data_IF_219505835037
#
_entry.id   IF_219505835037
#
_cell.length_a   1.000
_cell.length_b   1.000
_cell.length_c   1.000
_cell.angle_alpha   90.00
_cell.angle_beta   90.00
_cell.angle_gamma   90.00
#
_symmetry.space_group_name_H-M   'P 1'
#
loop_
_entity.id
_entity.type
_entity.pdbx_description
1 polymer ?
#
# COMPACT_ATOMS: atom_id res chain seq x y z
N UNK A 1 25.99 -55.65 6.00
CA UNK A 1 24.94 -54.97 5.03
C UNK A 1 24.07 -54.02 5.65
N UNK A 2 25.12 -52.63 5.41
CA UNK A 2 24.33 -51.49 5.74
C UNK A 2 23.03 -50.86 5.10
N UNK A 3 21.70 -50.30 5.80
CA UNK A 3 20.79 -49.75 4.97
C UNK A 3 20.96 -49.07 4.54
N UNK A 4 21.35 -48.22 3.46
CA UNK A 4 20.99 -46.60 2.62
C UNK A 4 20.36 -45.85 3.94
N UNK A 5 19.99 -45.27 4.98
CA UNK A 5 19.05 -44.04 4.70
C UNK A 5 19.13 -43.11 4.01
N UNK A 6 18.26 -43.25 3.14
CA UNK A 6 17.55 -42.08 2.54
C UNK A 6 17.05 -40.39 3.01
N UNK A 7 17.65 -39.72 3.84
CA UNK A 7 17.23 -38.40 4.28
C UNK A 7 16.51 -38.08 2.92
N UNK A 8 14.96 -37.08 3.70
CA UNK A 8 14.43 -36.00 2.27
C UNK A 8 15.49 -35.33 1.42
N UNK A 9 15.65 -35.54 0.23
CA UNK A 9 16.46 -34.42 0.01
C UNK A 9 15.16 -33.32 -0.28
N UNK A 10 15.50 -32.18 0.57
CA UNK A 10 15.12 -30.85 0.05
C UNK A 10 15.11 -29.99 -1.05
N UNK A 11 14.01 -30.55 -1.95
CA UNK A 11 14.12 -30.26 -3.29
C UNK A 11 14.19 -28.45 -3.17
N UNK A 12 15.28 -27.76 -2.76
CA UNK A 12 15.29 -26.43 -3.65
C UNK A 12 14.84 -26.23 -4.86
N UNK A 13 13.22 -26.39 -5.05
CA UNK A 13 12.80 -26.23 -6.69
C UNK A 13 13.09 -24.69 -6.84
N UNK A 14 14.37 -24.46 -7.65
CA UNK A 14 14.90 -23.50 -8.56
C UNK A 14 13.52 -22.83 -8.77
N UNK A 15 13.02 -21.39 -8.84
CA UNK A 15 12.06 -20.80 -9.62
C UNK A 15 12.38 -20.97 -11.19
N UNK A 16 11.60 -20.97 -12.02
CA UNK A 16 11.15 -20.86 -13.03
C UNK A 16 12.27 -19.78 -13.12
N UNK A 17 12.90 -20.07 -14.69
CA UNK A 17 13.18 -18.62 -15.18
C UNK A 17 12.33 -17.70 -15.79
N UNK A 18 10.89 -17.92 -16.26
CA UNK A 18 10.02 -17.03 -16.65
C UNK A 18 9.41 -16.32 -15.23
N UNK A 19 9.74 -17.19 -13.62
CA UNK A 19 8.91 -16.17 -12.77
C UNK A 19 9.78 -15.18 -12.00
N UNK A 20 11.26 -15.42 -12.11
CA UNK A 20 12.16 -14.44 -12.36
C UNK A 20 12.30 -13.25 -13.02
N UNK A 21 12.01 -13.98 -14.22
CA UNK A 21 11.83 -12.38 -14.92
C UNK A 21 10.51 -11.59 -14.84
N UNK A 22 9.04 -12.21 -14.91
CA UNK A 22 7.89 -11.65 -14.58
C UNK A 22 8.33 -10.58 -12.99
N UNK A 23 8.96 -11.33 -12.04
CA UNK A 23 9.01 -10.58 -11.02
C UNK A 23 10.35 -9.05 -11.28
N UNK A 24 11.44 -9.31 -12.22
CA UNK A 24 11.72 -8.12 -12.45
C UNK A 24 11.06 -7.00 -13.30
N UNK A 25 10.65 -7.95 -14.40
CA UNK A 25 9.31 -6.43 -15.31
C UNK A 25 8.52 -5.91 -13.97
N UNK A 26 7.53 -6.93 -12.98
CA UNK A 26 6.67 -6.02 -12.06
C UNK A 26 7.60 -4.92 -11.09
N UNK A 27 8.90 -5.35 -10.58
CA UNK A 27 9.25 -4.32 -9.91
C UNK A 27 9.99 -2.91 -10.92
N UNK A 28 9.63 -3.10 -12.37
CA UNK A 28 9.66 -1.65 -12.89
C UNK A 28 8.20 -0.59 -13.19
N UNK A 29 7.66 -1.25 -12.51
CA UNK A 29 6.11 -0.75 -12.67
C UNK A 29 6.16 0.11 -10.71
N UNK A 30 6.81 -0.44 -10.05
CA UNK A 30 7.21 0.46 -8.96
C UNK A 30 7.78 1.94 -9.40
N UNK A 31 7.40 2.77 -8.52
CA UNK A 31 8.40 4.24 -8.74
C UNK A 31 9.73 4.18 -8.37
N UNK A 32 11.03 4.44 -9.15
CA UNK A 32 12.06 4.60 -9.04
C UNK A 32 12.35 5.15 -7.94
N UNK A 33 12.06 6.80 -8.03
CA UNK A 33 12.23 7.84 -7.26
C UNK A 33 10.72 8.16 -6.50
N UNK A 34 11.26 8.41 -5.15
CA UNK A 34 9.61 9.36 -4.72
C UNK A 34 9.85 10.51 -4.88
N UNK A 35 8.54 11.16 -5.15
CA UNK A 35 8.58 12.50 -5.41
C UNK A 35 8.60 13.57 -4.72
N UNK A 36 10.20 14.56 -5.31
CA UNK A 36 10.41 15.49 -4.13
C UNK A 36 9.31 16.59 -3.77
N UNK A 37 9.27 16.63 -2.39
CA UNK A 37 7.98 17.48 -2.37
C UNK A 37 8.51 18.84 -1.45
N UNK A 38 8.11 19.94 -1.80
CA UNK A 38 8.69 21.00 -1.16
C UNK A 38 7.51 21.54 0.31
N UNK A 39 6.37 21.26 0.49
CA UNK A 39 5.50 20.58 1.58
C UNK A 39 5.60 19.22 2.75
N UNK A 40 6.40 18.34 1.88
CA UNK A 40 6.35 16.87 2.93
C UNK A 40 7.59 16.47 2.49
N UNK A 41 7.79 15.68 3.10
CA UNK A 41 8.81 14.44 3.02
C UNK A 41 8.16 13.00 2.77
N UNK A 42 8.50 11.84 2.11
CA UNK A 42 7.69 11.22 1.74
C UNK A 42 8.16 9.68 1.51
N UNK A 43 8.14 8.66 2.48
CA UNK A 43 8.91 7.86 2.85
C UNK A 43 7.90 6.29 2.35
N UNK A 44 8.88 5.57 1.52
CA UNK A 44 8.28 4.72 1.24
C UNK A 44 9.11 2.98 1.59
N UNK A 45 8.39 2.14 2.19
CA UNK A 45 8.74 0.45 1.95
C UNK A 45 8.06 -0.57 2.17
N UNK A 46 8.26 -1.24 0.88
CA UNK A 46 7.72 -2.25 0.26
C UNK A 46 8.53 -3.87 0.46
N UNK A 47 8.22 -4.96 1.24
CA UNK A 47 9.06 -5.95 1.93
C UNK A 47 7.80 -7.48 1.08
N UNK A 48 8.05 -7.27 -0.44
CA UNK A 48 7.26 -8.56 -0.74
C UNK A 48 7.53 -10.18 0.23
N UNK A 49 6.62 -10.90 -0.22
CA UNK A 49 6.80 -11.97 0.38
C UNK A 49 7.29 -13.37 -0.96
N UNK A 50 6.92 -12.71 -1.70
CA UNK A 50 7.25 -13.95 -2.83
C UNK A 50 8.06 -13.18 -4.16
N UNK A 51 8.50 -13.36 -4.69
CA UNK A 51 9.06 -12.92 -6.15
C UNK A 51 8.23 -11.91 -6.80
N UNK A 52 7.31 -12.02 -6.65
CA UNK A 52 6.04 -11.44 -6.87
C UNK A 52 4.61 -11.30 -6.52
N UNK A 53 4.12 -9.93 -6.24
CA UNK A 53 2.76 -9.47 -5.17
C UNK A 53 2.09 -8.97 -5.46
N UNK A 54 0.42 -9.49 -4.94
CA UNK A 54 -0.44 -8.28 -5.05
C UNK A 54 -0.19 -6.55 -4.95
N UNK A 55 0.67 -6.23 -3.91
CA UNK A 55 0.60 -4.89 -3.77
C UNK A 55 1.61 -3.91 -4.19
N UNK A 56 0.60 -3.11 -4.59
CA UNK A 56 1.25 -1.49 -5.15
C UNK A 56 0.55 -0.30 -4.85
N UNK A 57 1.63 0.64 -4.97
CA UNK A 57 2.00 2.03 -4.79
C UNK A 57 2.64 2.88 -5.74
N UNK A 58 1.77 3.54 -5.87
CA UNK A 58 2.60 4.99 -6.41
C UNK A 58 2.63 6.57 -6.06
N UNK A 59 3.35 7.07 -6.85
CA UNK A 59 2.97 8.76 -6.46
C UNK A 59 3.05 9.51 -7.45
N UNK A 60 1.67 9.87 -8.42
CA UNK A 60 1.46 10.47 -9.56
C UNK A 60 1.53 11.72 -9.64
N UNK A 61 2.38 12.88 -10.19
CA UNK A 61 2.00 14.12 -10.41
C UNK A 61 1.15 14.54 -11.19
N UNK A 62 0.20 15.33 -11.14
CA UNK A 62 -1.47 15.73 -11.83
C UNK A 62 -1.11 17.29 -12.71
N UNK A 63 -1.57 17.07 -13.74
CA UNK A 63 -1.22 18.12 -14.73
C UNK A 63 -1.76 19.94 -13.80
N UNK A 64 -2.73 19.72 -12.68
CA UNK A 64 -3.25 20.73 -12.28
C UNK A 64 -2.50 21.52 -11.27
N UNK A 65 -1.25 20.81 -10.93
CA UNK A 65 -0.44 20.92 -9.76
C UNK A 65 -0.71 19.86 -8.64
N UNK A 66 -1.43 18.91 -8.56
CA UNK A 66 -1.66 18.50 -7.65
C UNK A 66 -1.32 16.94 -7.42
N UNK A 67 -1.11 16.62 -6.32
CA UNK A 67 -0.03 15.31 -6.62
C UNK A 67 -1.20 14.29 -5.64
N UNK A 68 -1.06 13.23 -6.61
CA UNK A 68 -1.79 11.90 -6.16
C UNK A 68 -1.05 10.68 -5.23
N UNK A 69 -1.35 10.18 -4.38
CA UNK A 69 -0.94 8.84 -3.78
C UNK A 69 -1.94 7.65 -4.19
N UNK A 70 -1.38 6.65 -4.88
CA UNK A 70 -2.02 5.71 -4.16
C UNK A 70 -1.52 4.50 -3.50
N UNK A 71 -2.10 3.42 -2.79
CA UNK A 71 -1.36 1.92 -2.35
C UNK A 71 -2.68 1.30 -2.10
N UNK A 72 -2.80 -0.01 -2.60
CA UNK A 72 -3.39 -1.07 -2.49
C UNK A 72 -2.85 -2.67 -2.71
N UNK A 73 -4.03 -3.61 -2.26
CA UNK A 73 -3.34 -4.86 -2.79
C UNK A 73 -4.15 -5.84 -3.27
N UNK A 74 -3.77 -6.38 -4.46
CA UNK A 74 -4.97 -7.21 -4.92
C UNK A 74 -5.27 -8.15 -4.33
N UNK A 75 -6.22 -8.60 -4.32
CA UNK A 75 -6.30 -10.13 -3.61
C UNK A 75 -5.71 -11.05 -4.27
N UNK A 76 -5.42 -12.00 -2.79
CA UNK A 76 -4.64 -13.54 -3.74
C UNK A 76 -3.04 -13.31 -3.23
N UNK A 77 -2.24 -14.01 -3.47
CA UNK A 77 -0.58 -13.46 -3.63
C UNK A 77 0.26 -14.34 -4.78
N UNK A 78 1.15 -14.10 -5.05
CA UNK A 78 2.20 -14.43 -5.89
C UNK A 78 1.60 -14.37 -6.98
N UNK A 79 2.05 -15.08 -8.54
CA UNK A 79 1.48 -14.93 -9.55
C UNK A 79 0.17 -14.42 -10.30
N UNK A 80 -0.92 -15.02 -9.53
CA UNK A 80 -2.45 -14.30 -10.02
C UNK A 80 -2.94 -12.59 -9.14
N UNK A 81 -2.25 -12.40 -8.32
CA UNK A 81 -2.20 -11.30 -7.62
C UNK A 81 -1.30 -10.18 -8.67
N UNK A 82 -0.40 -10.22 -9.04
CA UNK A 82 0.69 -9.33 -9.63
C UNK A 82 0.20 -9.24 -11.22
N UNK A 83 -0.64 -9.75 -11.82
CA UNK A 83 -1.50 -9.60 -12.78
C UNK A 83 -2.89 -8.64 -12.62
N UNK A 84 -3.56 -8.83 -11.63
CA UNK A 84 -4.66 -7.53 -11.43
C UNK A 84 -4.02 -6.66 -10.66
N UNK A 85 -2.76 -6.40 -10.22
CA UNK A 85 -1.82 -5.56 -9.82
C UNK A 85 -1.72 -5.08 -10.99
N UNK A 86 -1.24 -5.39 -11.96
CA UNK A 86 -0.79 -4.72 -13.06
C UNK A 86 -2.00 -3.88 -14.19
N UNK A 87 -2.96 -4.77 -13.80
CA UNK A 87 -4.24 -4.76 -14.41
C UNK A 87 -4.84 -2.80 -14.14
N UNK A 88 -4.66 -3.00 -12.76
CA UNK A 88 -5.03 -1.88 -11.47
C UNK A 88 -3.93 -0.78 -11.78
N UNK A 89 -2.83 -0.52 -11.99
CA UNK A 89 -1.55 0.09 -12.32
C UNK A 89 -1.25 0.68 -13.89
N UNK A 90 -1.75 -0.10 -14.67
CA UNK A 90 -1.70 0.10 -15.89
C UNK A 90 -2.96 1.02 -16.36
N UNK A 91 -4.41 0.93 -15.32
CA UNK A 91 -5.76 1.83 -15.81
C UNK A 91 -5.63 2.87 -15.01
N UNK A 92 -4.80 3.15 -13.68
CA UNK A 92 -4.63 4.18 -13.27
C UNK A 92 -3.62 5.10 -13.44
N UNK A 93 -2.61 4.76 -14.42
CA UNK A 93 -1.42 5.58 -15.05
C UNK A 93 -2.01 5.84 -16.44
N UNK A 94 -3.01 5.60 -17.05
CA UNK A 94 -3.93 6.09 -18.37
C UNK A 94 -4.88 6.85 -17.81
N UNK A 95 -5.49 6.95 -16.46
CA UNK A 95 -6.65 7.27 -16.13
C UNK A 95 -6.56 8.72 -15.76
N UNK A 96 -5.78 8.80 -14.81
CA UNK A 96 -5.18 10.02 -14.37
C UNK A 96 -4.81 11.38 -15.05
N UNK A 97 -4.94 11.24 -16.01
CA UNK A 97 -4.00 12.47 -16.99
C UNK A 97 -5.31 13.73 -16.74
N UNK A 98 -4.76 14.87 -16.62
CA UNK A 98 -5.50 16.45 -16.38
C UNK A 98 -6.06 16.20 -14.67
N UNK A 99 -7.06 16.79 -14.44
CA UNK A 99 -7.94 17.36 -13.54
C UNK A 99 -8.78 15.69 -13.00
N UNK A 100 -7.75 15.31 -11.65
CA UNK A 100 -8.45 14.08 -10.69
C UNK A 100 -9.36 13.78 -10.23
N UNK A 101 -10.60 13.32 -10.42
CA UNK A 101 -11.41 13.19 -9.50
C UNK A 101 -11.76 11.74 -8.75
N UNK A 102 -10.91 11.45 -7.73
CA UNK A 102 -11.14 10.81 -6.47
C UNK A 102 -12.24 9.32 -7.00
N UNK A 103 -13.30 10.16 -6.63
CA UNK A 103 -14.80 9.39 -6.52
C UNK A 103 -15.11 8.73 -8.36
N UNK A 104 -15.21 9.46 -9.32
CA UNK A 104 -15.15 9.35 -10.35
C UNK A 104 -13.89 8.06 -11.00
N UNK A 105 -12.58 8.54 -10.58
CA UNK A 105 -11.73 7.23 -11.51
C UNK A 105 -11.32 6.36 -10.73
N UNK A 106 -11.51 5.98 -9.06
CA UNK A 106 -12.08 4.67 -8.55
C UNK A 106 -13.37 3.86 -8.82
N UNK A 107 -14.55 4.40 -9.02
CA UNK A 107 -15.72 3.83 -9.57
C UNK A 107 -15.54 3.67 -10.99
N UNK A 108 -14.66 4.15 -11.78
CA UNK A 108 -14.65 3.56 -13.37
C UNK A 108 -13.39 2.42 -13.34
N UNK A 109 -12.06 2.41 -11.88
CA UNK A 109 -11.68 1.72 -11.92
C UNK A 109 -12.09 -0.10 -11.23
N UNK A 110 -13.45 0.40 -10.77
CA UNK A 110 -14.16 -1.16 -10.01
C UNK A 110 -14.52 -1.56 -11.52
N UNK A 111 -15.86 -0.68 -12.62
CA UNK A 111 -15.98 -1.25 -13.84
C UNK A 111 -15.34 -1.78 -14.63
N UNK A 112 -13.77 -1.17 -14.83
CA UNK A 112 -12.69 -1.95 -15.16
C UNK A 112 -13.22 -3.26 -14.59
N UNK A 113 -12.78 -3.32 -13.26
CA UNK A 113 -12.39 -4.69 -12.67
C UNK A 113 -13.45 -5.54 -13.19
N UNK A 114 -14.26 -5.19 -12.66
CA UNK A 114 -15.48 -6.39 -12.85
C UNK A 114 -16.19 -6.51 -14.61
N UNK A 115 -15.87 -5.76 -15.44
CA UNK A 115 -15.64 -6.44 -16.92
C UNK A 115 -14.94 -7.11 -16.94
N UNK A 116 -14.07 -7.51 -16.21
CA UNK A 116 -13.07 -9.11 -16.31
C UNK A 116 -13.81 -10.11 -15.37
N UNK A 117 -13.58 -10.12 -14.22
CA UNK A 117 -14.94 -10.93 -13.18
C UNK A 117 -15.85 -11.48 -13.69
N UNK A 118 -17.19 -10.66 -14.33
CA UNK A 118 -17.67 -11.27 -15.44
C UNK A 118 -17.82 -12.20 -16.42
N UNK A 119 -16.93 -12.57 -17.03
CA UNK A 119 -16.11 -13.40 -17.71
C UNK A 119 -15.95 -14.71 -17.54
N UNK A 120 -16.05 -15.11 -15.80
CA UNK A 120 -15.66 -16.26 -15.68
C UNK A 120 -16.67 -16.58 -14.24
N UNK A 121 -17.95 -17.04 -14.09
CA UNK A 121 -18.60 -17.26 -12.60
C UNK A 121 -17.60 -17.92 -11.71
N UNK A 122 -17.32 -18.71 -12.34
CA UNK A 122 -15.81 -19.30 -11.47
C UNK A 122 -14.37 -18.29 -10.67
N UNK A 123 -14.43 -17.21 -11.52
CA UNK A 123 -13.19 -16.71 -11.35
C UNK A 123 -13.19 -15.57 -11.25
N UNK A 124 -14.38 -14.99 -10.41
CA UNK A 124 -15.18 -13.30 -10.53
C UNK A 124 -14.28 -12.78 -9.58
N UNK A 125 -14.05 -13.69 -8.33
CA UNK A 125 -13.49 -13.16 -7.30
C UNK A 125 -11.96 -12.77 -7.47
N UNK A 126 -10.99 -12.91 -8.30
CA UNK A 126 -10.26 -12.98 -8.28
C UNK A 126 -9.90 -11.60 -8.92
N UNK A 127 -10.52 -10.78 -9.56
CA UNK A 127 -10.29 -9.58 -9.90
C UNK A 127 -10.57 -8.72 -9.37
N UNK A 128 -10.44 -8.79 -7.88
CA UNK A 128 -10.40 -7.75 -7.19
C UNK A 128 -8.95 -7.12 -6.14
N UNK A 129 -9.44 -6.01 -6.05
CA UNK A 129 -8.15 -4.99 -4.96
C UNK A 129 -8.87 -4.76 -4.16
N UNK A 130 -7.88 -4.08 -2.90
CA UNK A 130 -8.15 -3.24 -2.23
C UNK A 130 -7.19 -1.87 -2.45
N UNK A 131 -7.45 -0.55 -1.96
CA UNK A 131 -7.12 0.47 -2.42
C UNK A 131 -7.38 1.74 -2.21
N UNK A 132 -6.27 2.28 -1.14
CA UNK A 132 -6.44 3.77 -1.15
C UNK A 132 -6.27 4.39 -1.72
N UNK A 133 -6.69 5.62 -2.41
CA UNK A 133 -6.17 6.64 -3.72
C UNK A 133 -7.14 8.15 -2.99
N UNK A 134 -5.99 8.81 -2.85
CA UNK A 134 -5.92 10.31 -2.40
C UNK A 134 -5.39 10.79 -3.54
N UNK A 135 -6.10 12.60 -3.69
CA UNK A 135 -5.41 13.26 -3.91
C UNK A 135 -5.09 14.93 -3.10
N UNK A 136 -3.89 14.89 -3.17
CA UNK A 136 -3.73 16.58 -2.39
C UNK A 136 -3.24 17.54 -3.39
N UNK A 137 -4.06 18.68 -2.41
CA UNK A 137 -3.46 19.89 -3.19
C UNK A 137 -2.92 20.64 -2.75
N UNK A 138 -1.25 20.56 -3.06
CA UNK A 138 0.38 21.20 -2.63
C UNK A 138 -0.26 22.59 -1.84
N UNK A 139 -1.32 23.63 -2.63
CA UNK A 139 -1.31 25.01 -2.20
C UNK A 139 -1.84 25.41 -1.45
N UNK A 140 -2.78 24.30 -0.55
CA UNK A 140 -3.92 24.39 0.65
C UNK A 140 -3.61 23.29 1.54
N UNK A 141 -3.07 22.49 1.22
CA UNK A 141 -3.07 20.89 1.91
C UNK A 141 -4.11 20.01 2.29
N UNK A 142 -5.27 20.52 1.38
CA UNK A 142 -6.02 19.36 1.24
C UNK A 142 -6.10 18.23 0.54
N UNK A 143 -6.55 17.12 1.50
CA UNK A 143 -6.26 16.34 0.77
C UNK A 143 -7.95 15.28 0.54
N UNK A 144 -8.15 15.10 -0.83
CA UNK A 144 -9.43 13.94 -1.04
C UNK A 144 -8.87 12.68 -1.53
N UNK A 145 -10.02 11.93 -0.74
CA UNK A 145 -9.90 10.31 -0.69
C UNK A 145 -10.56 9.30 -1.07
N UNK A 146 -10.39 8.32 -1.53
CA UNK A 146 -11.37 6.89 -1.92
C UNK A 146 -10.68 5.81 -1.34
N UNK A 147 -11.17 5.22 -0.07
CA UNK A 147 -10.55 4.16 0.49
C UNK A 147 -11.30 2.79 0.45
N UNK A 148 -11.25 2.03 -0.66
CA UNK A 148 -12.29 0.98 -1.19
C UNK A 148 -11.53 -0.21 -0.50
N UNK A 149 -11.97 -0.92 0.76
CA UNK A 149 -11.62 -1.96 1.18
C UNK A 149 -10.45 -2.42 1.67
N UNK A 150 -9.56 -0.94 1.85
CA UNK A 150 -8.45 -1.26 2.44
C UNK A 150 -8.30 -0.70 3.91
N UNK A 151 -7.26 -1.20 4.38
CA UNK A 151 -6.78 -0.83 5.74
C UNK A 151 -6.83 0.47 5.87
N UNK A 152 -7.20 1.03 7.02
CA UNK A 152 -7.46 2.78 7.91
C UNK A 152 -6.23 3.09 7.55
N UNK A 153 -5.45 4.08 6.75
CA UNK A 153 -4.70 5.04 7.20
C UNK A 153 -4.41 5.59 8.19
N UNK A 154 -3.61 5.82 9.27
CA UNK A 154 -3.57 6.74 10.61
C UNK A 154 -3.03 7.84 10.23
N UNK A 155 -3.63 9.17 10.68
CA UNK A 155 -3.17 10.37 10.98
C UNK A 155 -2.41 11.06 12.24
N UNK A 156 -1.42 10.95 12.41
CA UNK A 156 -1.09 11.35 13.58
C UNK A 156 -0.81 13.33 13.52
N UNK A 157 -1.28 14.02 14.82
CA UNK A 157 -1.15 14.89 14.60
C UNK A 157 -0.90 15.41 16.29
N UNK A 158 0.42 16.21 16.73
CA UNK A 158 1.43 16.25 17.77
C UNK A 158 0.66 14.79 18.32
N UNK A 159 0.51 15.06 19.90
CA UNK A 159 -0.06 13.81 20.76
C UNK A 159 -1.40 12.98 19.84
N UNK A 160 -2.15 13.07 18.98
CA UNK A 160 -3.18 12.61 18.68
C UNK A 160 -2.81 11.39 17.16
N UNK A 161 -3.54 10.84 17.46
CA UNK A 161 -3.74 9.72 16.48
C UNK A 161 -5.13 9.52 16.29
N UNK A 162 -5.60 9.62 14.99
CA UNK A 162 -6.72 9.54 13.96
C UNK A 162 -6.70 8.42 12.87
N UNK A 163 -8.13 7.56 13.13
CA UNK A 163 -7.86 6.84 11.73
C UNK A 163 -8.62 7.59 10.96
N UNK A 164 -8.15 7.26 9.43
CA UNK A 164 -9.00 7.71 8.39
C UNK A 164 -10.21 6.94 8.08
N UNK A 165 -11.52 7.41 7.86
CA UNK A 165 -12.48 6.78 7.88
C UNK A 165 -12.57 5.75 6.27
N UNK A 166 -13.35 4.98 6.42
CA UNK A 166 -13.19 4.00 5.11
C UNK A 166 -14.01 4.33 4.39
N UNK A 167 -14.44 4.28 2.31
CA UNK A 167 -14.90 4.82 2.05
C UNK A 167 -15.70 4.02 1.17
N UNK A 168 -15.71 2.85 0.97
CA UNK A 168 -16.25 1.70 0.09
C UNK A 168 -16.22 0.38 1.00
N UNK A 169 -16.75 -0.96 0.16
CA UNK A 169 -15.94 -1.85 -0.21
C UNK A 169 -15.11 -2.22 -1.61
N UNK A 170 -14.22 -3.26 -0.92
CA UNK A 170 -13.24 -3.59 -2.45
C UNK A 170 -13.82 -3.60 -3.53
N UNK A 171 -12.69 -3.12 -4.60
CA UNK A 171 -12.71 -3.12 -6.02
C UNK A 171 -13.14 -4.39 -6.80
N UNK A 172 -13.98 -4.63 -7.83
CA UNK A 172 -14.02 -5.75 -8.33
C UNK A 172 -15.00 -6.78 -7.61
N UNK A 173 -14.90 -6.85 -6.60
CA UNK A 173 -16.19 -7.84 -5.79
C UNK A 173 -17.31 -7.77 -5.99
N UNK A 174 -17.75 -5.96 -5.90
CA UNK A 174 -19.10 -5.75 -5.71
C UNK A 174 -19.60 -4.90 -7.13
N UNK A 175 -20.64 -4.98 -8.02
CA UNK A 175 -21.02 -4.75 -8.98
C UNK A 175 -21.15 -2.95 -8.72
N UNK A 176 -22.02 -2.57 -7.20
CA UNK A 176 -21.67 -1.46 -6.76
C UNK A 176 -21.15 -1.47 -5.12
N UNK A 177 -19.97 -0.62 -4.71
CA UNK A 177 -19.11 -0.91 -3.67
C UNK A 177 -19.44 0.36 -3.14
N UNK A 178 -20.34 0.97 -3.17
CA UNK A 178 -20.47 1.81 -1.73
C UNK A 178 -19.74 2.79 -1.66
N UNK A 179 -19.37 3.66 -2.69
CA UNK A 179 -18.02 4.11 -2.69
C UNK A 179 -18.23 5.66 -2.58
N UNK A 180 -17.60 6.52 -1.44
CA UNK A 180 -17.52 8.02 -1.19
C UNK A 180 -16.58 8.40 -1.18
N UNK A 181 -16.45 9.93 -1.42
CA UNK A 181 -15.14 10.31 -1.25
C UNK A 181 -15.44 11.16 0.31
N UNK A 182 -13.89 11.25 1.17
CA UNK A 182 -13.74 12.21 2.11
C UNK A 182 -12.64 13.01 1.78
N UNK A 183 -12.59 14.24 2.65
CA UNK A 183 -11.70 15.48 2.58
C UNK A 183 -11.69 15.84 3.92
N UNK A 184 -10.05 15.94 4.23
CA UNK A 184 -9.37 16.34 5.35
C UNK A 184 -8.42 17.64 5.29
N UNK A 185 -8.37 18.23 6.07
CA UNK A 185 -6.93 19.34 6.00
C UNK A 185 -5.62 18.95 6.74
N UNK A 186 -4.68 18.70 5.73
CA UNK A 186 -3.19 18.12 6.09
C UNK A 186 -2.80 19.46 7.19
N UNK A 187 -1.93 19.40 8.23
CA UNK A 187 -1.57 20.69 8.88
C UNK A 187 -0.21 20.36 8.73
N UNK A 188 0.96 21.54 9.07
CA UNK A 188 2.63 20.94 9.09
C UNK A 188 2.60 20.60 10.21
N UNK A 189 3.39 19.40 10.24
CA UNK A 189 4.14 18.71 11.40
C UNK A 189 3.02 17.45 11.24
N UNK A 190 1.91 17.41 10.69
CA UNK A 190 1.26 15.83 10.41
C UNK A 190 2.03 14.93 10.17
N UNK A 191 1.95 13.50 10.37
CA UNK A 191 2.11 12.28 9.71
C UNK A 191 0.97 11.77 9.54
N UNK A 192 1.30 11.30 7.98
CA UNK A 192 0.10 10.53 7.15
C UNK A 192 0.79 9.07 7.29
N UNK A 193 0.16 7.39 7.66
CA UNK A 193 1.09 6.43 7.41
C UNK A 193 -0.38 5.77 6.73
N UNK A 194 0.19 5.38 5.38
CA UNK A 194 -1.12 4.55 4.87
C UNK A 194 0.04 2.49 4.61
N UNK A 195 -1.01 1.86 4.20
CA UNK A 195 -0.27 0.68 4.92
C UNK A 195 -1.11 -0.48 4.60
N UNK A 196 -0.60 -2.01 3.92
CA UNK A 196 -1.14 -2.72 3.56
C UNK A 196 -1.40 -4.03 4.71
N UNK A 197 -2.28 -4.55 4.58
CA UNK A 197 -2.77 -5.61 5.93
C UNK A 197 -1.35 -6.52 5.99
N UNK A 198 -0.17 -7.02 4.80
CA UNK A 198 1.03 -7.66 5.66
C UNK A 198 1.79 -6.50 6.32
N UNK A 199 1.67 -5.82 6.80
CA UNK A 199 1.85 -5.14 8.00
C UNK A 199 1.62 -5.11 9.33
N UNK A 200 0.45 -5.95 9.61
CA UNK A 200 -0.38 -6.34 10.97
C UNK A 200 -0.74 -7.76 10.74
N UNK A 201 -0.99 -8.24 9.80
CA UNK A 201 -0.93 -9.23 10.06
C UNK A 201 0.13 -10.59 10.20
N UNK A 202 0.90 -10.11 10.11
CA UNK A 202 2.18 -10.89 10.61
C UNK A 202 2.26 -11.78 11.94
N UNK A 203 2.51 -12.97 12.02
CA UNK A 203 2.34 -13.58 12.74
C UNK A 203 3.74 -13.95 13.95
N UNK A 204 3.60 -13.97 15.23
CA UNK A 204 4.71 -14.04 16.22
C UNK A 204 5.11 -15.66 15.98
N UNK A 205 5.87 -16.29 16.72
CA UNK A 205 6.08 -17.99 16.72
C UNK A 205 5.36 -18.38 17.62
N UNK A 206 4.41 -17.55 18.23
CA UNK A 206 3.27 -17.68 19.35
C UNK A 206 2.01 -18.03 18.74
N UNK A 207 1.78 -17.64 17.50
CA UNK A 207 0.82 -17.93 16.63
C UNK A 207 0.14 -15.87 17.04
N UNK A 208 0.66 -15.07 17.52
CA UNK A 208 -0.20 -13.79 17.96
C UNK A 208 0.05 -12.95 16.74
N UNK A 209 -0.84 -12.15 16.55
CA UNK A 209 -0.59 -11.11 15.34
C UNK A 209 -0.30 -9.70 15.52
N UNK A 210 0.32 -9.19 14.94
CA UNK A 210 1.37 -7.49 15.05
C UNK A 210 0.25 -7.10 15.74
N UNK A 211 -1.28 -6.75 14.67
CA UNK A 211 -2.29 -5.99 15.03
C UNK A 211 -2.09 -4.45 14.86
N UNK A 212 -3.00 -3.53 14.53
CA UNK A 212 -3.18 -2.49 14.75
C UNK A 212 -2.81 -1.74 15.70
N UNK A 213 -2.70 -2.43 16.97
CA UNK A 213 -2.80 -1.62 18.34
C UNK A 213 -1.54 -1.24 18.59
N UNK A 214 -0.49 -2.41 17.92
CA UNK A 214 0.81 -2.25 18.14
C UNK A 214 1.31 -1.46 17.26
N UNK A 215 0.84 -1.33 15.97
CA UNK A 215 1.36 -0.28 14.81
C UNK A 215 0.94 1.48 15.16
N UNK A 216 -0.55 1.57 15.83
CA UNK A 216 -0.88 2.81 16.54
C UNK A 216 -0.12 3.32 17.87
N UNK A 217 0.47 2.65 18.75
CA UNK A 217 1.52 2.79 19.43
C UNK A 217 3.21 2.96 19.23
N UNK A 218 3.87 1.94 17.79
CA UNK A 218 4.77 2.53 17.05
C UNK A 218 4.18 4.33 16.66
N UNK A 219 3.59 4.38 15.82
CA UNK A 219 3.00 5.52 15.06
C UNK A 219 2.96 6.54 16.41
N UNK A 220 2.50 6.81 17.07
CA UNK A 220 2.97 7.88 18.23
C UNK A 220 3.75 7.50 18.91
N UNK A 221 4.60 6.46 19.42
CA UNK A 221 5.70 6.71 20.46
C UNK A 221 7.08 6.67 19.35
N UNK A 222 7.18 6.70 18.33
CA UNK A 222 8.47 6.46 17.34
C UNK A 222 8.57 8.10 16.66
N UNK A 223 9.49 8.83 17.49
CA UNK A 223 9.56 10.25 16.59
C UNK A 223 10.53 9.82 15.33
N UNK A 224 11.68 10.39 15.43
CA UNK A 224 12.56 10.82 14.09
C UNK A 224 11.66 11.14 12.71
N UNK A 225 12.30 11.04 11.52
CA UNK A 225 12.39 11.30 10.27
C UNK A 225 11.23 10.33 9.63
N UNK A 226 10.64 10.30 8.62
CA UNK A 226 10.10 9.52 7.80
C UNK A 226 10.59 8.30 7.48
N UNK A 227 12.02 8.30 7.48
CA UNK A 227 12.90 7.00 7.22
C UNK A 227 13.65 6.69 7.90
N UNK A 228 13.81 6.51 9.50
CA UNK A 228 14.27 6.70 10.53
C UNK A 228 13.31 5.72 11.24
N UNK A 229 11.68 6.41 10.78
CA UNK A 229 10.46 5.74 11.72
C UNK A 229 10.09 4.94 10.15
N UNK A 230 10.43 4.47 9.77
CA UNK A 230 10.43 3.55 8.24
C UNK A 230 10.97 2.16 8.88
N UNK A 231 12.68 2.96 9.28
CA UNK A 231 13.79 1.37 9.63
C UNK A 231 12.85 0.98 10.70
N UNK A 232 12.56 1.59 11.89
CA UNK A 232 12.27 1.23 13.14
C UNK A 232 10.76 0.52 13.03
N UNK A 233 9.82 1.13 12.05
CA UNK A 233 8.74 -0.08 11.94
C UNK A 233 8.85 -0.99 11.35
N UNK A 234 9.54 -1.29 10.41
CA UNK A 234 9.90 -2.64 9.86
C UNK A 234 10.95 -3.37 10.73
N UNK A 235 11.93 -2.44 11.80
CA UNK A 235 12.56 -3.84 12.63
C UNK A 235 11.69 -4.41 13.86
N UNK A 236 10.69 -3.27 14.30
CA UNK A 236 9.79 -4.43 15.30
C UNK A 236 8.76 -5.16 14.50
N UNK A 237 8.18 -4.89 12.90
CA UNK A 237 7.61 -5.87 12.70
C UNK A 237 8.78 -7.26 12.68
N UNK A 238 10.09 -7.15 12.04
CA UNK A 238 10.65 -8.39 11.54
C UNK A 238 11.16 -8.86 13.25
N UNK A 239 10.79 -8.06 14.52
CA UNK A 239 11.40 -8.58 15.56
C UNK A 239 10.02 -9.04 16.18
N UNK A 240 9.30 -9.42 16.06
CA UNK A 240 7.59 -9.66 16.14
C UNK A 240 7.84 -10.98 15.06
N UNK A 241 7.88 -10.98 14.18
CA UNK A 241 7.99 -12.67 13.42
C UNK A 241 9.16 -13.42 13.60
N UNK A 242 10.38 -12.74 14.15
CA UNK A 242 11.07 -13.58 14.53
C UNK A 242 11.85 -13.95 13.11
N UNK A 243 12.02 -15.53 13.59
CA UNK A 243 12.33 -16.48 12.01
C UNK A 243 11.17 -17.07 11.36
N UNK A 244 9.81 -16.32 11.63
CA UNK A 244 8.80 -16.63 10.93
C UNK A 244 8.85 -15.91 9.50
N UNK A 245 8.66 -16.24 8.49
CA UNK A 245 8.33 -15.65 6.72
C UNK A 245 7.15 -14.79 6.87
N UNK A 246 7.13 -13.69 5.93
CA UNK A 246 6.00 -13.15 5.59
C UNK A 246 5.08 -13.80 5.01
N UNK A 247 3.93 -13.92 5.46
CA UNK A 247 2.67 -14.64 5.14
C UNK A 247 2.07 -14.07 3.68
N UNK A 248 2.53 -12.23 3.75
CA UNK A 248 1.64 -11.23 2.61
C UNK A 248 2.57 -10.24 2.51
N UNK A 249 2.20 -9.66 1.18
CA UNK A 249 2.97 -8.31 0.95
C UNK A 249 3.28 -7.38 2.01
N UNK A 250 3.98 -7.22 2.18
CA UNK A 250 4.10 -5.53 3.21
C UNK A 250 4.35 -4.20 2.72
N UNK A 251 3.87 -3.18 2.72
CA UNK A 251 3.97 -2.04 2.42
C UNK A 251 3.41 -0.87 2.92
N UNK A 252 4.64 0.21 3.33
CA UNK A 252 4.00 0.92 4.13
C UNK A 252 4.57 2.99 3.43
N UNK A 253 3.50 3.30 3.16
CA UNK A 253 3.50 5.00 2.30
C UNK A 253 3.47 5.87 3.88
N UNK A 254 4.91 6.74 4.41
CA UNK A 254 4.76 7.54 5.24
C UNK A 254 4.75 9.31 4.24
N UNK A 255 3.90 9.57 5.13
CA UNK A 255 4.11 11.67 4.69
C UNK A 255 4.41 12.11 5.96
N UNK A 256 5.11 12.81 6.13
CA UNK A 256 5.80 13.41 6.88
C UNK A 256 5.44 15.49 6.22
N UNK A 257 4.60 16.04 6.88
CA UNK A 257 4.20 17.38 6.55
C UNK A 257 5.62 18.37 6.70
N UNK A 258 6.35 19.17 6.35
CA UNK A 258 7.50 19.88 6.76
C UNK A 258 7.02 20.86 7.46
N UNK A 259 7.65 20.95 8.98
CA UNK A 259 6.72 22.23 10.11
C UNK A 259 7.28 23.72 9.20
N UNK A 260 6.25 24.48 9.48
CA UNK A 260 6.60 25.65 9.03
C UNK A 260 8.04 26.18 9.49
N UNK A 261 8.94 26.76 8.37
CA UNK A 261 9.83 27.33 8.62
C UNK A 261 9.37 28.37 9.95
N UNK A 262 9.98 28.32 11.15
CA UNK A 262 10.37 29.83 12.38
C UNK A 262 10.65 30.71 11.03
N UNK A 263 9.80 31.77 11.09
CA UNK A 263 10.56 33.37 10.16
C UNK A 263 11.13 33.87 11.58
N UNK A 264 12.12 33.56 11.10
CA UNK A 264 13.17 34.16 12.25
C UNK A 264 13.19 35.55 12.40
N UNK A 265 12.32 36.17 13.04
CA UNK A 265 12.14 37.87 13.36
C UNK A 265 13.60 38.04 13.66
N UNK A 266 14.18 39.10 12.70
CA UNK A 266 15.26 39.67 12.98
C UNK A 266 14.54 40.85 13.16
#
# INVERSE_FOLDING_TARGET
MPEAMTGPVLRHTSLPIDMLLAGEVQRLLFPKDLPSCEWCRVGVKNRMATVLGGDFFDFIPLEDGCQMILIGDATGHGLHASIVMSLVYGYLHRAVKGVCNPLATVADLNRFLRSFARRSARYDHFFSATLFFGVINPSNLVMRYVSAGHPTGMLRRGTTLARLTPTGHPLGYFDQPDLEEKSFQLLHGDRLLLYTDGLIDGLSPAGEVFGTRRLEQLVMGMDGDHMEFLEDLFSAVHEHLDVQPLLDDCTTIVLDLKSRATASQY
#
